data_IF_135298870393
#
_entry.id   IF_135298870393
#
_cell.length_a   1.000
_cell.length_b   1.000
_cell.length_c   1.000
_cell.angle_alpha   90.00
_cell.angle_beta   90.00
_cell.angle_gamma   90.00
#
_symmetry.space_group_name_H-M   'P 1'
#
loop_
_entity.id
_entity.type
_entity.pdbx_description
1 polymer ?
#
# COMPACT_ATOMS: atom_id res chain seq x y z
N UNK A 1 15.69 10.59 12.41
CA UNK A 1 15.14 9.40 12.21
C UNK A 1 15.48 8.78 13.48
N UNK A 2 16.07 9.01 14.91
CA UNK A 2 16.07 7.95 15.97
C UNK A 2 14.76 8.27 16.68
N UNK A 3 14.33 9.97 16.57
CA UNK A 3 13.15 10.25 17.24
C UNK A 3 11.76 9.29 17.11
N UNK A 4 11.21 9.31 15.46
CA UNK A 4 10.79 8.11 14.96
C UNK A 4 10.51 7.00 15.30
N UNK A 5 11.75 6.06 15.41
CA UNK A 5 12.09 5.04 16.02
C UNK A 5 11.94 4.83 17.72
N UNK A 6 11.81 5.79 18.34
CA UNK A 6 11.79 6.20 19.64
C UNK A 6 10.21 6.35 19.41
N UNK A 7 9.54 6.93 18.36
CA UNK A 7 7.96 7.26 19.12
C UNK A 7 7.51 6.18 18.46
N UNK A 8 7.39 5.29 17.64
CA UNK A 8 7.44 3.97 16.86
C UNK A 8 7.56 2.94 17.68
N UNK A 9 8.67 2.73 18.78
CA UNK A 9 9.19 1.53 19.86
C UNK A 9 7.78 1.99 21.09
N UNK A 10 7.69 3.49 21.49
CA UNK A 10 6.52 3.85 22.33
C UNK A 10 5.22 2.93 22.29
N UNK A 11 4.85 2.73 20.55
CA UNK A 11 3.43 2.29 19.76
C UNK A 11 3.46 0.87 20.06
N UNK A 12 4.72 -0.08 20.08
CA UNK A 12 4.85 -1.74 20.46
C UNK A 12 4.13 -2.30 21.33
N UNK A 13 3.61 -3.14 21.01
CA UNK A 13 3.41 -4.34 21.92
C UNK A 13 4.64 -5.21 22.15
N UNK A 14 5.01 -5.48 23.39
CA UNK A 14 5.76 -6.32 23.86
C UNK A 14 4.78 -7.86 23.58
N UNK A 15 5.20 -8.60 22.24
CA UNK A 15 5.08 -9.25 21.34
C UNK A 15 6.19 -10.35 22.20
N UNK A 16 6.06 -11.38 22.43
CA UNK A 16 7.06 -12.77 22.63
C UNK A 16 6.35 -13.88 21.64
N UNK A 17 6.96 -13.40 20.25
CA UNK A 17 6.68 -14.40 19.78
C UNK A 17 7.80 -15.39 19.20
N UNK A 18 7.88 -16.32 19.13
CA UNK A 18 8.95 -17.25 18.31
C UNK A 18 9.22 -16.79 17.46
N UNK A 19 8.88 -16.13 16.24
CA UNK A 19 9.14 -15.65 14.95
C UNK A 19 10.21 -14.32 15.43
N UNK A 20 11.32 -14.57 14.85
CA UNK A 20 12.37 -13.68 14.96
C UNK A 20 11.90 -12.71 13.88
N UNK A 21 11.51 -12.40 12.99
CA UNK A 21 10.64 -10.80 12.35
C UNK A 21 10.06 -10.43 12.99
N UNK A 22 9.00 -10.84 14.39
CA UNK A 22 8.57 -10.38 15.30
C UNK A 22 8.75 -9.48 16.28
N UNK A 23 10.18 -9.96 16.76
CA UNK A 23 10.83 -9.64 17.90
C UNK A 23 11.51 -8.06 17.86
N UNK A 24 11.36 -6.61 18.46
CA UNK A 24 12.22 -6.17 17.84
C UNK A 24 12.06 -4.93 16.96
N UNK A 25 12.73 -3.63 16.93
CA UNK A 25 12.37 -3.24 15.57
C UNK A 25 12.17 -3.69 14.02
N UNK A 26 11.26 -3.06 13.33
CA UNK A 26 10.66 -3.15 12.15
C UNK A 26 11.93 -3.48 10.98
N UNK A 27 12.24 -4.70 10.76
CA UNK A 27 13.50 -5.83 10.28
C UNK A 27 13.63 -4.76 8.56
N UNK A 28 12.21 -4.41 7.80
CA UNK A 28 12.71 -3.42 6.83
C UNK A 28 13.06 -2.34 6.63
N UNK A 29 13.55 -2.06 5.26
CA UNK A 29 13.41 -0.27 5.14
C UNK A 29 12.17 0.43 5.43
N UNK A 30 12.21 1.44 5.98
CA UNK A 30 10.87 2.44 6.36
C UNK A 30 10.46 3.45 5.31
N UNK A 31 10.03 2.91 4.06
CA UNK A 31 9.67 3.14 2.89
C UNK A 31 9.05 4.16 3.04
N UNK A 32 7.89 4.73 3.37
CA UNK A 32 7.52 5.85 3.54
C UNK A 32 7.94 6.85 4.40
N UNK A 33 8.44 6.85 5.32
CA UNK A 33 9.34 7.90 6.04
C UNK A 33 10.70 8.45 5.26
N UNK A 34 11.14 7.86 4.53
CA UNK A 34 12.44 7.85 3.36
C UNK A 34 11.47 8.75 2.68
N UNK A 35 10.02 8.40 2.11
CA UNK A 35 9.44 9.12 0.94
C UNK A 35 9.06 10.40 1.28
N UNK A 36 8.62 10.86 2.83
CA UNK A 36 8.23 11.99 3.38
C UNK A 36 9.78 12.75 3.52
N UNK A 37 10.09 12.43 4.12
CA UNK A 37 11.72 12.90 4.04
C UNK A 37 12.04 13.38 2.49
N UNK A 38 11.69 12.99 1.40
CA UNK A 38 12.12 13.51 0.26
C UNK A 38 11.20 14.29 -0.11
N UNK A 39 10.15 14.24 0.09
CA UNK A 39 8.71 15.44 -0.21
C UNK A 39 9.10 16.73 0.87
N UNK A 40 9.30 16.51 1.76
CA UNK A 40 9.93 17.81 2.55
C UNK A 40 11.49 18.10 2.37
N UNK A 41 11.82 18.19 1.37
CA UNK A 41 13.56 18.76 0.36
C UNK A 41 14.30 17.76 1.74
N UNK A 42 14.17 16.78 2.24
CA UNK A 42 15.40 16.49 3.16
C UNK A 42 15.18 17.60 4.63
N UNK A 43 14.30 18.13 5.06
CA UNK A 43 14.08 18.72 6.15
C UNK A 43 13.45 17.45 7.36
N UNK A 44 14.38 17.23 7.80
CA UNK A 44 13.73 16.58 9.29
C UNK A 44 12.91 16.91 10.04
N UNK A 45 12.86 18.32 10.12
CA UNK A 45 11.90 18.91 11.06
C UNK A 45 10.60 18.65 11.13
N UNK A 46 10.55 19.10 9.42
CA UNK A 46 9.27 19.17 8.78
C UNK A 46 8.71 17.71 8.52
N UNK A 47 9.74 16.84 8.08
CA UNK A 47 9.53 15.36 7.50
C UNK A 47 8.58 14.60 9.15
N UNK A 48 9.40 14.93 10.20
CA UNK A 48 9.13 14.74 11.53
C UNK A 48 7.57 15.18 11.87
N UNK A 49 7.13 16.25 11.38
CA UNK A 49 6.07 16.96 12.09
C UNK A 49 4.80 16.02 10.99
N UNK A 50 5.38 16.32 9.93
CA UNK A 50 4.08 15.66 8.73
C UNK A 50 4.01 14.12 8.96
N UNK A 51 4.98 13.43 9.48
CA UNK A 51 4.88 11.92 10.06
C UNK A 51 3.30 11.83 10.83
N UNK A 52 4.35 13.10 12.17
CA UNK A 52 3.63 12.74 13.46
C UNK A 52 1.60 13.33 13.29
N UNK A 53 1.69 14.05 12.19
CA UNK A 53 0.03 14.37 11.94
C UNK A 53 -0.42 13.04 10.68
N UNK A 54 0.14 12.82 10.01
CA UNK A 54 -0.08 11.22 9.13
C UNK A 54 -0.73 10.77 10.60
N UNK A 55 0.43 10.43 11.04
CA UNK A 55 0.06 9.02 12.20
C UNK A 55 -1.66 8.99 13.01
N UNK A 56 -1.93 10.18 13.05
CA UNK A 56 -3.39 9.92 13.43
C UNK A 56 -4.35 9.68 12.43
N UNK A 57 -3.90 10.23 11.27
CA UNK A 57 -5.04 9.57 10.09
C UNK A 57 -5.11 7.94 9.42
N UNK A 58 -6.24 7.51 9.19
CA UNK A 58 -6.37 6.12 8.73
C UNK A 58 -5.27 5.91 7.84
N UNK A 59 -5.13 6.69 6.91
CA UNK A 59 -4.48 6.56 5.40
C UNK A 59 -3.04 6.48 5.71
N UNK A 60 -2.78 6.44 7.49
CA UNK A 60 -1.28 5.87 7.60
C UNK A 60 -1.40 4.58 7.88
N UNK A 61 -2.17 4.25 8.54
CA UNK A 61 -2.19 2.39 8.49
C UNK A 61 -1.92 1.87 7.05
N UNK A 62 -2.39 2.16 6.06
CA UNK A 62 -2.22 1.68 4.78
C UNK A 62 -1.10 2.29 3.89
N UNK A 63 -0.22 3.28 4.24
CA UNK A 63 0.86 4.08 3.58
C UNK A 63 2.02 3.25 4.02
N UNK A 64 2.17 3.53 5.39
CA UNK A 64 3.09 3.25 6.34
C UNK A 64 3.18 2.07 7.51
N UNK A 65 3.59 0.98 6.48
CA UNK A 65 3.37 -0.16 7.26
C UNK A 65 4.64 -0.92 8.01
N UNK A 66 5.69 0.34 8.52
CA UNK A 66 6.68 -0.02 9.47
C UNK A 66 5.81 0.80 10.53
N UNK A 67 5.11 1.37 10.45
CA UNK A 67 4.36 2.09 12.04
C UNK A 67 3.73 0.86 12.55
N UNK A 68 2.69 -0.03 11.50
CA UNK A 68 1.88 -0.87 12.51
C UNK A 68 2.73 -2.13 12.78
N UNK A 69 4.06 -2.59 12.30
CA UNK A 69 4.66 -3.40 12.76
C UNK A 69 5.32 -3.55 14.65
N UNK A 70 4.95 -4.64 15.04
CA UNK A 70 4.71 -5.03 16.19
C UNK A 70 3.70 -3.92 17.36
N UNK A 71 2.80 -3.19 16.54
CA UNK A 71 2.25 -2.39 17.37
C UNK A 71 0.83 -2.72 18.33
N UNK A 72 0.43 -1.98 19.42
CA UNK A 72 0.24 -2.83 20.23
C UNK A 72 -1.20 -3.20 19.78
N UNK A 73 -1.73 -2.19 19.14
CA UNK A 73 -3.16 -2.06 18.38
C UNK A 73 -3.42 -3.44 17.32
N UNK A 74 -2.75 -4.58 17.04
CA UNK A 74 -2.87 -6.00 16.42
C UNK A 74 -2.99 -6.64 17.26
N UNK A 75 -4.54 -7.77 16.54
CA UNK A 75 -4.46 -8.98 17.36
C UNK A 75 -3.67 -9.54 16.86
N UNK A 76 -3.06 -10.13 18.39
CA UNK A 76 -1.80 -11.31 18.41
C UNK A 76 -1.88 -12.43 17.36
N UNK A 77 -2.98 -13.18 17.06
CA UNK A 77 -3.24 -14.18 16.30
C UNK A 77 -2.65 -13.67 14.71
N UNK A 78 -3.06 -12.15 14.21
CA UNK A 78 -2.51 -11.20 13.25
C UNK A 78 -1.24 -10.87 13.07
N UNK A 79 -0.85 -10.27 13.94
CA UNK A 79 0.58 -10.16 13.92
C UNK A 79 1.74 -11.60 13.82
N UNK A 80 1.08 -13.04 14.20
CA UNK A 80 2.13 -13.42 13.50
C UNK A 80 2.14 -14.05 11.98
N UNK A 81 1.08 -13.26 11.43
CA UNK A 81 1.13 -13.71 9.89
C UNK A 81 2.22 -13.18 8.73
N UNK A 82 2.81 -12.35 8.93
CA UNK A 82 3.95 -11.55 8.18
C UNK A 82 2.91 -10.50 7.05
N UNK A 83 1.77 -10.75 6.92
CA UNK A 83 1.01 -10.35 5.96
C UNK A 83 0.35 -9.12 6.96
N UNK A 84 0.41 -7.94 6.64
CA UNK A 84 -0.39 -6.50 6.88
C UNK A 84 -1.33 -6.58 6.98
N UNK A 85 -2.50 -7.07 8.15
CA UNK A 85 -3.95 -7.08 8.34
C UNK A 85 -4.75 -5.82 7.23
N UNK A 86 -4.11 -5.01 7.27
CA UNK A 86 -4.60 -3.58 6.41
C UNK A 86 -4.25 -4.08 5.02
N UNK A 87 -3.19 -4.80 4.35
CA UNK A 87 -3.16 -5.65 3.18
C UNK A 87 -4.07 -6.40 2.72
N UNK A 88 -4.89 -7.18 3.70
CA UNK A 88 -5.68 -8.61 3.25
C UNK A 88 -6.90 -7.56 2.67
N UNK A 89 -7.36 -6.42 3.37
CA UNK A 89 -8.19 -5.90 2.60
C UNK A 89 -8.33 -5.24 1.17
N UNK A 90 -7.01 -4.30 1.12
CA UNK A 90 -5.80 -3.67 0.17
C UNK A 90 -6.40 -4.73 -0.93
N UNK A 91 -5.44 -5.94 -1.03
CA UNK A 91 -5.69 -7.66 -1.65
C UNK A 91 -6.79 -7.58 -2.40
N UNK A 92 -7.96 -7.83 -1.43
CA UNK A 92 -8.92 -8.73 -1.74
C UNK A 92 -10.17 -7.57 -3.02
N UNK A 93 -9.67 -5.77 -2.45
CA UNK A 93 -10.73 -4.94 -3.12
C UNK A 93 -9.53 -4.84 -4.51
N UNK A 94 -8.41 -4.64 -4.50
CA UNK A 94 -8.16 -4.89 -5.74
C UNK A 94 -8.47 -6.04 -6.74
N UNK A 95 -8.16 -7.75 -5.88
CA UNK A 95 -9.11 -8.43 -7.35
C UNK A 95 -10.46 -8.46 -7.40
N UNK A 96 -11.27 -7.94 -7.26
CA UNK A 96 -12.66 -7.87 -6.67
C UNK A 96 -13.07 -6.94 -7.59
N UNK A 97 -11.92 -5.67 -7.70
CA UNK A 97 -12.27 -4.57 -8.69
C UNK A 97 -11.42 -4.17 -9.81
N UNK A 98 -10.42 -5.33 -10.11
CA UNK A 98 -9.79 -5.86 -11.47
C UNK A 98 -10.61 -6.63 -12.20
N UNK A 99 -11.25 -8.06 -11.79
CA UNK A 99 -11.52 -9.00 -11.92
C UNK A 99 -13.50 -7.88 -12.78
N UNK A 100 -13.77 -6.89 -12.36
CA UNK A 100 -14.90 -6.49 -12.52
C UNK A 100 -14.55 -5.21 -13.97
N UNK A 101 -13.53 -4.58 -13.19
CA UNK A 101 -13.22 -3.06 -14.74
C UNK A 101 -12.07 -3.49 -15.57
N UNK A 102 -11.05 -4.53 -15.58
CA UNK A 102 -10.81 -4.78 -16.04
C UNK A 102 -10.83 -5.76 -16.76
N UNK A 103 -11.22 -6.74 -16.64
CA UNK A 103 -11.26 -8.54 -16.76
C UNK A 103 -10.02 -9.42 -17.97
N UNK A 104 -9.57 -8.76 -18.59
CA UNK A 104 -8.48 -9.41 -19.74
C UNK A 104 -7.30 -9.31 -18.85
N UNK A 105 -7.01 -8.43 -17.97
CA UNK A 105 -5.72 -7.89 -16.82
C UNK A 105 -5.69 -9.12 -15.76
N UNK A 106 -6.75 -9.51 -15.24
CA UNK A 106 -7.38 -10.34 -14.32
C UNK A 106 -7.16 -11.50 -14.87
N UNK A 107 -7.65 -12.19 -16.09
CA UNK A 107 -7.62 -13.43 -16.66
C UNK A 107 -6.07 -13.50 -16.77
N UNK A 108 -5.22 -12.73 -17.69
CA UNK A 108 -3.94 -12.86 -17.64
C UNK A 108 -3.13 -12.94 -16.38
N UNK A 109 -3.10 -12.55 -15.22
CA UNK A 109 -2.63 -12.85 -14.07
C UNK A 109 -3.19 -14.73 -13.73
N UNK A 110 -4.50 -14.91 -13.94
CA UNK A 110 -5.30 -15.98 -13.65
C UNK A 110 -4.23 -17.47 -14.90
N UNK A 111 -4.02 -16.60 -15.93
CA UNK A 111 -2.74 -17.83 -16.62
C UNK A 111 -1.56 -17.91 -16.64
N UNK A 112 -1.01 -16.39 -16.15
CA UNK A 112 0.18 -16.44 -15.54
C UNK A 112 0.71 -17.57 -14.06
N UNK A 113 -0.44 -17.92 -13.24
CA UNK A 113 -0.76 -18.79 -12.27
C UNK A 113 -0.51 -17.77 -10.77
N UNK A 114 -0.28 -16.34 -10.75
CA UNK A 114 0.13 -15.90 -9.99
C UNK A 114 -1.29 -14.59 -9.44
N UNK A 115 -1.49 -13.94 -8.45
CA UNK A 115 -2.05 -13.22 -8.19
C UNK A 115 -1.63 -11.31 -8.69
N UNK A 116 -2.71 -10.78 -8.78
CA UNK A 116 -2.96 -9.31 -9.13
C UNK A 116 -2.16 -8.32 -7.85
N UNK A 117 -2.48 -8.88 -7.11
CA UNK A 117 -2.93 -8.32 -5.22
C UNK A 117 -0.90 -8.52 -4.67
N UNK A 118 -0.67 -9.97 -5.23
CA UNK A 118 0.66 -9.67 -4.98
C UNK A 118 1.74 -8.78 -5.00
N UNK A 119 1.17 -8.27 -6.49
CA UNK A 119 2.29 -7.23 -7.67
C UNK A 119 2.11 -6.00 -6.61
N UNK A 120 0.59 -5.64 -6.45
CA UNK A 120 0.47 -4.23 -5.83
C UNK A 120 1.27 -4.24 -4.31
N UNK A 121 1.05 -5.49 -3.69
CA UNK A 121 1.69 -5.53 -1.80
C UNK A 121 3.20 -5.07 -1.99
N UNK A 122 3.53 -5.45 -3.24
CA UNK A 122 4.88 -5.26 -3.74
C UNK A 122 5.21 -3.92 -3.74
N UNK A 123 4.58 -3.36 -4.47
CA UNK A 123 4.62 -1.83 -5.15
C UNK A 123 4.32 -1.29 -3.90
N UNK A 124 2.96 -0.97 -3.49
CA UNK A 124 2.91 -0.69 -1.91
C UNK A 124 3.79 -0.81 -0.96
N UNK A 125 4.26 -1.61 -0.84
CA UNK A 125 5.80 -1.65 0.69
C UNK A 125 6.74 -1.38 -0.04
N UNK A 126 6.73 -0.56 -1.07
CA UNK A 126 8.21 0.21 -1.33
C UNK A 126 7.74 1.62 -1.91
N UNK A 127 6.40 1.76 -1.05
CA UNK A 127 6.15 3.20 -1.65
C UNK A 127 5.86 3.19 -3.29
N UNK A 128 5.80 2.31 -4.28
CA UNK A 128 6.18 2.42 -5.78
C UNK A 128 7.85 2.89 -6.00
N UNK A 129 8.53 3.18 -5.14
CA UNK A 129 9.97 2.70 -5.29
C UNK A 129 10.24 2.10 -6.32
N UNK A 130 11.53 2.40 -7.29
CA UNK A 130 11.57 1.87 -8.57
C UNK A 130 10.64 1.45 -9.58
N UNK A 131 9.84 1.83 -9.34
CA UNK A 131 8.74 1.95 -10.09
C UNK A 131 7.92 2.78 -10.77
N UNK A 132 7.63 3.77 -9.83
CA UNK A 132 7.40 5.05 -10.60
C UNK A 132 7.87 5.99 -10.44
N UNK A 133 7.80 7.15 -11.40
CA UNK A 133 9.00 8.62 -11.59
C UNK A 133 8.26 9.22 -10.29
N UNK A 134 9.00 10.01 -9.33
CA UNK A 134 8.83 11.05 -8.27
C UNK A 134 7.81 11.66 -8.19
N UNK A 135 7.58 12.54 -9.22
CA UNK A 135 5.89 13.13 -8.72
C UNK A 135 4.97 12.30 -9.23
N UNK A 136 5.01 11.10 -9.66
CA UNK A 136 3.84 9.95 -9.34
C UNK A 136 4.25 9.59 -7.83
N UNK A 137 4.85 9.24 -7.14
CA UNK A 137 4.78 8.87 -6.10
C UNK A 137 4.53 10.24 -4.66
N UNK A 138 4.48 11.11 -5.18
CA UNK A 138 4.34 12.29 -4.43
C UNK A 138 2.65 12.21 -4.72
N UNK A 139 2.78 12.44 -5.89
CA UNK A 139 0.96 11.89 -5.88
C UNK A 139 -0.12 10.80 -5.55
N UNK A 140 0.58 9.87 -5.36
CA UNK A 140 0.15 8.55 -4.88
C UNK A 140 -0.03 8.42 -3.21
N UNK A 141 1.15 9.50 -2.88
CA UNK A 141 0.97 9.86 -0.93
C UNK A 141 0.02 11.27 -0.86
N UNK A 142 -0.26 12.16 -1.91
CA UNK A 142 -1.22 13.05 -1.77
C UNK A 142 -2.49 12.53 -2.31
N UNK A 143 -2.88 11.81 -2.93
CA UNK A 143 -4.04 11.07 -3.55
C UNK A 143 -4.72 10.65 -2.10
N UNK A 144 -3.69 9.07 -1.52
CA UNK A 144 -4.61 8.54 -0.69
C UNK A 144 -4.54 9.59 1.27
N UNK A 145 -3.71 10.89 0.64
CA UNK A 145 -4.01 11.79 2.31
C UNK A 145 -5.06 12.62 2.08
N UNK A 146 -5.63 12.84 1.12
CA UNK A 146 -6.80 14.07 0.51
C UNK A 146 -7.90 13.83 0.29
N UNK A 147 -7.72 12.52 -0.78
CA UNK A 147 -8.86 11.64 -0.64
C UNK A 147 -9.66 10.31 0.04
N UNK A 148 -8.58 9.81 0.76
CA UNK A 148 -8.90 8.65 1.42
C UNK A 148 -7.77 7.54 1.14
N UNK A 149 -7.84 6.61 2.48
CA UNK A 149 -7.37 5.39 2.12
C UNK A 149 -7.58 4.39 0.97
N UNK A 150 -8.72 4.62 0.81
CA UNK A 150 -9.60 3.67 -0.22
C UNK A 150 -8.97 3.81 -1.95
N UNK A 151 -8.20 5.00 -1.69
CA UNK A 151 -7.58 5.62 -3.23
C UNK A 151 -6.28 4.98 -3.40
N UNK A 152 -5.60 4.47 -2.25
CA UNK A 152 -4.91 3.21 -2.65
C UNK A 152 -5.00 2.12 -3.20
N UNK A 153 -6.22 1.27 -3.18
CA UNK A 153 -7.06 -0.04 -4.21
C UNK A 153 -6.90 0.92 -5.43
N UNK A 154 -7.76 2.23 -5.33
CA UNK A 154 -7.80 2.55 -7.02
C UNK A 154 -6.56 2.94 -7.89
N UNK A 155 -5.84 3.52 -7.16
CA UNK A 155 -4.36 3.33 -7.62
C UNK A 155 -3.65 2.03 -8.14
N UNK A 156 -3.72 0.95 -7.26
CA UNK A 156 -3.55 -0.07 -8.00
C UNK A 156 -4.27 -0.66 -8.95
N UNK A 157 -4.99 -0.39 -9.22
CA UNK A 157 -6.09 -0.64 -10.78
C UNK A 157 -5.96 0.08 -11.76
N UNK A 158 -5.49 1.46 -11.43
CA UNK A 158 -5.13 2.39 -12.79
C UNK A 158 -4.17 2.01 -12.97
N UNK A 159 -3.21 1.30 -11.93
CA UNK A 159 -1.46 1.14 -12.92
C UNK A 159 -2.08 -0.73 -13.52
N UNK A 160 -2.54 -0.97 -13.07
CA UNK A 160 -2.86 -2.28 -13.96
C UNK A 160 -3.71 -1.77 -15.10
N UNK A 161 -4.65 -1.06 -15.11
CA UNK A 161 -5.42 -0.79 -16.07
C UNK A 161 -4.61 0.18 -17.31
N UNK A 162 -3.31 0.80 -16.93
CA UNK A 162 -2.25 1.44 -17.46
C UNK A 162 -1.68 0.58 -18.32
N UNK A 163 -1.33 -0.46 -17.42
CA UNK A 163 -0.03 -1.93 -17.87
C UNK A 163 -1.24 -2.80 -18.74
N UNK A 164 -2.40 -2.70 -19.36
CA UNK A 164 -3.35 -3.38 -20.04
C UNK A 164 -2.62 -4.35 -20.91
N UNK A 165 -1.70 -3.28 -22.33
CA UNK A 165 -1.20 -3.77 -23.41
C UNK A 165 -0.38 -5.29 -23.19
N UNK A 166 0.82 -4.47 -22.28
CA UNK A 166 2.10 -4.77 -21.53
C UNK A 166 2.03 -6.28 -20.70
N UNK A 167 0.84 -6.15 -20.50
CA UNK A 167 0.29 -7.69 -19.30
C UNK A 167 -0.24 -8.43 -20.06
N UNK A 168 -1.09 -8.43 -21.53
CA UNK A 168 -1.21 -9.04 -22.37
C UNK A 168 -0.06 -9.59 -23.41
N UNK A 169 1.31 -8.84 -23.32
CA UNK A 169 2.02 -9.39 -24.29
C UNK A 169 2.90 -9.80 -23.35
N UNK A 170 3.23 -9.86 -22.21
CA UNK A 170 4.19 -10.54 -21.19
C UNK A 170 3.50 -11.85 -20.99
N UNK A 171 1.99 -11.57 -20.87
CA UNK A 171 1.66 -12.96 -20.91
C UNK A 171 2.01 -14.24 -21.98
N UNK A 172 1.93 -13.93 -23.13
CA UNK A 172 2.09 -15.09 -24.01
C UNK A 172 4.23 -14.70 -24.24
N UNK A 173 4.54 -14.01 -24.07
CA UNK A 173 5.94 -14.45 -23.67
C UNK A 173 6.19 -15.04 -22.48
N UNK A 174 5.48 -14.76 -21.56
CA UNK A 174 5.90 -16.03 -20.39
C UNK A 174 6.58 -15.31 -19.44
N UNK A 175 6.59 -14.27 -19.49
CA UNK A 175 7.79 -13.02 -18.77
C UNK A 175 7.16 -12.24 -17.98
N UNK A 176 5.76 -12.31 -17.72
CA UNK A 176 5.01 -11.04 -16.91
C UNK A 176 5.67 -10.87 -15.17
N UNK A 177 5.48 -11.86 -14.89
CA UNK A 177 6.25 -11.90 -13.00
C UNK A 177 7.63 -10.95 -13.39
N UNK A 178 8.26 -11.30 -14.01
CA UNK A 178 9.72 -10.68 -14.25
C UNK A 178 9.32 -9.41 -14.91
N UNK A 179 8.70 -9.02 -15.71
CA UNK A 179 8.29 -7.44 -15.99
C UNK A 179 8.12 -6.91 -15.40
N UNK A 180 6.72 -7.32 -14.80
CA UNK A 180 6.38 -6.60 -13.40
C UNK A 180 6.95 -6.25 -11.90
N UNK A 181 8.20 -7.27 -11.60
CA UNK A 181 9.06 -6.80 -10.37
C UNK A 181 10.30 -6.00 -10.86
N UNK A 182 10.62 -6.08 -12.19
CA UNK A 182 12.01 -5.29 -12.79
C UNK A 182 11.87 -4.35 -13.17
N UNK A 183 11.03 -4.06 -14.47
CA UNK A 183 10.39 -3.08 -15.26
C UNK A 183 10.14 -2.06 -14.29
N UNK A 184 10.45 -0.33 -14.69
CA UNK A 184 9.92 0.70 -14.22
C UNK A 184 8.13 0.70 -15.16
N UNK A 185 7.18 1.23 -14.23
CA UNK A 185 6.12 1.63 -15.25
C UNK A 185 6.25 2.99 -15.74
N UNK A 186 6.48 2.68 -17.19
CA UNK A 186 6.77 4.14 -18.42
C UNK A 186 5.29 4.64 -18.42
N UNK A 187 5.15 5.84 -18.23
CA UNK A 187 4.38 6.74 -18.70
C UNK A 187 2.87 6.40 -17.88
N UNK A 188 3.09 6.15 -16.87
CA UNK A 188 1.23 6.40 -15.75
C UNK A 188 1.70 7.90 -15.11
N UNK A 189 1.02 8.48 -15.12
CA UNK A 189 0.23 9.57 -15.09
C UNK A 189 -0.85 9.84 -14.09
N UNK A 190 -0.89 9.47 -12.54
CA UNK A 190 -1.74 10.23 -11.71
C UNK A 190 -2.97 10.52 -12.48
N UNK A 191 -2.95 11.92 -12.83
CA UNK A 191 -3.40 12.93 -13.19
C UNK A 191 -4.61 11.99 -14.20
N UNK A 192 -4.19 11.32 -15.39
CA UNK A 192 -4.76 10.51 -16.69
C UNK A 192 -5.61 9.73 -16.21
N UNK A 193 -5.47 9.51 -14.83
CA UNK A 193 -6.59 8.08 -14.40
C UNK A 193 -7.37 8.70 -13.40
N UNK A 194 -6.97 10.21 -12.98
CA UNK A 194 -8.03 10.79 -11.52
C UNK A 194 -9.83 10.32 -11.48
N UNK A 195 -10.25 11.14 -13.29
CA UNK A 195 -11.40 10.89 -13.35
C UNK A 195 -12.16 9.23 -13.71
N UNK A 196 -11.21 8.36 -13.97
CA UNK A 196 -11.03 6.61 -13.79
C UNK A 196 -11.56 6.47 -11.95
N UNK A 197 -10.89 7.01 -11.61
CA UNK A 197 -10.32 6.92 -9.81
C UNK A 197 -11.85 7.62 -9.36
N UNK A 198 -11.78 8.26 -9.22
CA UNK A 198 -14.03 9.29 -9.26
C UNK A 198 -14.97 8.26 -9.69
N UNK A 199 -14.77 7.68 -10.53
CA UNK A 199 -15.53 6.46 -11.00
C UNK A 199 -15.67 5.11 -10.08
N UNK A 200 -14.45 4.59 -9.80
CA UNK A 200 -14.37 3.97 -8.84
C UNK A 200 -14.91 4.17 -7.32
N UNK A 201 -14.25 5.55 -6.88
CA UNK A 201 -14.58 6.37 -5.84
C UNK A 201 -16.65 5.89 -5.93
N UNK A 202 -17.39 6.64 -6.83
CA UNK A 202 -18.30 6.82 -6.61
C UNK A 202 -19.17 5.63 -6.78
N UNK A 203 -18.63 4.20 -7.31
CA UNK A 203 -19.23 2.95 -7.58
C UNK A 203 -18.90 1.93 -6.26
N UNK A 204 -17.92 2.22 -5.24
CA UNK A 204 -17.17 1.62 -4.53
C UNK A 204 -16.98 1.56 -3.34
N UNK A 205 -17.00 3.02 -2.99
CA UNK A 205 -16.35 3.62 -2.08
C UNK A 205 -16.96 3.27 -0.81
N UNK A 206 -18.39 3.36 -0.49
CA UNK A 206 -19.22 2.94 0.67
C UNK A 206 -18.89 1.36 1.16
N UNK A 207 -18.37 0.37 0.43
CA UNK A 207 -18.02 -1.14 0.51
C UNK A 207 -16.46 -0.83 0.90
N UNK A 208 -15.89 0.23 -0.02
CA UNK A 208 -14.40 -0.29 0.67
C UNK A 208 -13.54 0.36 1.31
N UNK A 209 -14.34 1.87 1.80
CA UNK A 209 -13.82 2.43 3.03
C UNK A 209 -14.50 2.03 4.47
N UNK A 210 -15.77 1.38 4.22
CA UNK A 210 -16.78 0.90 5.11
C UNK A 210 -15.71 -0.06 5.82
N UNK A 211 -14.99 -1.15 5.18
CA UNK A 211 -14.06 -2.24 6.04
C UNK A 211 -12.82 -1.85 5.97
N UNK A 212 -11.97 -0.78 5.04
CA UNK A 212 -10.69 -0.38 5.53
C UNK A 212 -10.71 0.58 7.30
N UNK A 213 -12.48 1.41 7.44
CA UNK A 213 -12.43 1.56 9.00
C UNK A 213 -12.75 0.52 9.76
N UNK A 214 -13.71 -0.48 9.58
CA UNK A 214 -13.34 -1.37 10.32
C UNK A 214 -12.29 -2.16 10.90
N UNK A 215 -11.49 -2.46 9.63
CA UNK A 215 -10.29 -3.19 10.18
C UNK A 215 -9.57 -2.71 11.21
N UNK A 216 -9.45 -1.42 11.32
CA UNK A 216 -9.02 -0.43 12.00
C UNK A 216 -9.66 0.28 13.56
N UNK A 217 -11.15 -0.45 13.47
CA UNK A 217 -12.06 -0.78 14.42
C UNK A 217 -11.96 -1.52 15.33
N UNK A 218 -11.07 -2.65 14.32
CA UNK A 218 -10.96 -4.11 15.22
C UNK A 218 -9.62 -3.59 16.05
N UNK A 219 -8.62 -2.80 15.14
CA UNK A 219 -7.46 -2.63 16.03
C UNK A 219 -7.68 -1.34 17.13
N UNK A 220 -8.59 -0.71 17.08
CA UNK A 220 -9.05 0.35 18.56
C UNK A 220 -10.16 -0.29 19.22
N UNK A 221 -10.57 -1.11 18.86
CA UNK A 221 -11.91 -1.93 19.97
C UNK A 221 -11.37 -2.75 21.19
N UNK A 222 -9.83 -3.10 21.06
CA UNK A 222 -8.82 -3.62 21.79
C UNK A 222 -8.32 -2.43 22.76
N UNK A 223 -8.71 -1.54 23.15
CA UNK A 223 -8.08 -0.21 23.54
C UNK A 223 -8.82 -0.18 24.43
#
# INVERSE_FOLDING_TARGET
MKHCQELLSQQRAKLTSELYTLQGAYPGHDWFASTVFLIMAGDMERALRLLLHLSTLLTSAFLWPARLHGSVHLPMEIAQSSIHPVYSCTTHYVEMLLKTEVPLVFSAFRMSGFTPSQMCVQWLGQCFWNYLDWPEICHYVSTCVVMGPDYQVYMCVAVLKHLHQDILQHTQTQDLQVFLKEEPIQGFRVSNYLEYMEGLERSYRTMVLTDMKNISQRISKQC
#
